data_IF_688246484630
#
_entry.id   IF_688246484630
#
_cell.length_a   1.000
_cell.length_b   1.000
_cell.length_c   1.000
_cell.angle_alpha   90.00
_cell.angle_beta   90.00
_cell.angle_gamma   90.00
#
_symmetry.space_group_name_H-M   'P 1'
#
loop_
_entity.id
_entity.type
_entity.pdbx_description
1 polymer ?
#
# COMPACT_ATOMS: atom_id res chain seq x y z
N UNK A 1 20.25 -1.49 2.35
CA UNK A 1 19.34 -2.25 2.06
C UNK A 1 18.36 -1.74 0.98
N UNK A 2 17.99 -1.96 -0.25
CA UNK A 2 16.99 -1.22 -0.83
C UNK A 2 15.29 -1.15 0.16
N UNK A 3 14.14 -0.04 -0.65
CA UNK A 3 13.45 0.13 -0.03
C UNK A 3 11.92 -1.26 -0.22
N UNK A 4 12.08 -2.06 -1.60
CA UNK A 4 11.74 -3.50 -1.61
C UNK A 4 11.77 -4.12 -0.42
N UNK A 5 13.30 -4.16 0.25
CA UNK A 5 13.61 -5.16 0.93
C UNK A 5 13.66 -4.68 2.25
N UNK A 6 13.00 -3.17 2.47
CA UNK A 6 12.46 -2.97 3.81
C UNK A 6 11.16 -3.18 4.05
N UNK A 7 10.38 -3.32 2.61
CA UNK A 7 8.69 -3.63 3.12
C UNK A 7 8.92 -5.24 3.21
N UNK A 8 9.47 -5.96 2.28
CA UNK A 8 9.88 -7.43 2.70
C UNK A 8 10.16 -7.54 4.12
N UNK A 9 10.94 -7.39 4.41
CA UNK A 9 10.96 -7.52 6.20
C UNK A 9 10.12 -6.89 6.98
N UNK A 10 9.81 -6.24 6.81
CA UNK A 10 8.57 -5.16 7.53
C UNK A 10 7.18 -6.48 7.68
N UNK A 11 7.09 -6.58 6.26
CA UNK A 11 5.68 -7.98 5.62
C UNK A 11 5.62 -9.05 6.31
N UNK A 12 7.52 -9.65 6.79
CA UNK A 12 7.93 -10.86 7.53
C UNK A 12 7.52 -10.82 8.84
N UNK A 13 7.94 -9.80 9.64
CA UNK A 13 8.13 -9.06 10.92
C UNK A 13 6.87 -9.23 11.45
N UNK A 14 5.83 -9.35 10.67
CA UNK A 14 4.38 -9.02 11.02
C UNK A 14 3.40 -10.27 10.35
N UNK A 15 4.11 -11.23 10.00
CA UNK A 15 3.42 -12.32 9.48
C UNK A 15 2.58 -12.44 8.73
N UNK A 16 2.73 -11.33 8.09
CA UNK A 16 1.79 -11.00 6.64
C UNK A 16 2.39 -11.90 5.42
N UNK A 17 3.04 -12.36 5.38
CA UNK A 17 3.90 -13.43 4.08
C UNK A 17 3.26 -14.83 4.56
N UNK A 18 3.46 -15.02 5.57
CA UNK A 18 2.82 -16.58 6.25
C UNK A 18 1.62 -16.36 5.77
N UNK A 19 0.69 -15.39 5.47
CA UNK A 19 -0.68 -15.48 4.98
C UNK A 19 -1.01 -16.08 3.98
N UNK A 20 -0.14 -16.21 2.66
CA UNK A 20 -0.05 -16.37 1.80
C UNK A 20 -0.98 -15.18 0.83
N UNK A 21 -0.81 -16.08 -0.81
CA UNK A 21 -1.31 -14.40 -2.09
C UNK A 21 -2.81 -15.06 -1.86
N UNK A 22 -3.48 -14.09 -1.24
CA UNK A 22 -5.25 -14.21 -2.02
C UNK A 22 -5.47 -12.96 -2.90
N UNK A 23 -5.18 -13.32 -4.26
CA UNK A 23 -6.00 -12.33 -5.20
C UNK A 23 -6.89 -11.02 -4.55
N UNK A 24 -8.10 -11.63 -4.53
CA UNK A 24 -8.97 -10.39 -4.34
C UNK A 24 -8.67 -9.62 -2.86
N UNK A 25 -7.96 -10.05 -2.51
CA UNK A 25 -7.60 -9.21 -1.31
C UNK A 25 -6.75 -8.16 -1.54
N UNK A 26 -5.35 -8.87 -2.18
CA UNK A 26 -4.08 -7.71 -2.68
C UNK A 26 -4.74 -6.95 -3.80
N UNK A 27 -5.81 -6.71 -4.72
CA UNK A 27 -6.31 -6.14 -5.56
C UNK A 27 -7.06 -4.93 -4.87
N UNK A 28 -7.92 -5.64 -3.79
CA UNK A 28 -8.38 -4.61 -2.80
C UNK A 28 -7.76 -3.74 -2.02
N UNK A 29 -7.08 -4.38 -1.61
CA UNK A 29 -6.03 -3.23 -1.20
C UNK A 29 -5.59 -1.98 -1.82
N UNK A 30 -4.65 -2.56 -3.21
CA UNK A 30 -4.50 -1.35 -3.78
C UNK A 30 -6.07 -0.53 -4.56
N UNK A 31 -6.62 -0.98 -4.72
CA UNK A 31 -8.38 -0.13 -5.06
C UNK A 31 -8.21 0.52 -4.11
N UNK A 32 -8.36 0.00 -2.56
CA UNK A 32 -8.87 1.10 -1.68
C UNK A 32 -7.76 2.22 -1.60
N UNK A 33 -6.76 2.47 -2.03
CA UNK A 33 -5.45 3.21 -2.23
C UNK A 33 -5.76 4.32 -3.28
N UNK A 34 -6.45 3.84 -4.16
CA UNK A 34 -6.71 4.64 -5.80
C UNK A 34 -8.31 5.08 -5.38
N UNK A 35 -8.97 4.75 -4.80
CA UNK A 35 -10.03 5.35 -4.13
C UNK A 35 -9.61 6.40 -3.10
N UNK A 36 -9.05 6.51 -2.74
CA UNK A 36 -8.49 7.40 -1.53
C UNK A 36 -7.69 8.50 -2.24
N UNK A 37 -7.35 7.89 -3.15
CA UNK A 37 -7.08 9.09 -4.00
C UNK A 37 -7.37 10.40 -4.71
N UNK A 38 -8.63 9.95 -4.94
CA UNK A 38 -9.88 10.65 -5.63
C UNK A 38 -10.25 11.84 -4.33
N UNK A 39 -10.10 11.40 -2.93
CA UNK A 39 -10.58 12.30 -1.75
C UNK A 39 -11.93 12.37 -1.65
N UNK A 40 -12.67 11.77 -2.31
CA UNK A 40 -14.12 11.08 -2.54
C UNK A 40 -14.09 10.17 -1.19
N UNK A 41 -12.85 9.46 -0.88
CA UNK A 41 -13.17 8.10 -0.04
C UNK A 41 -12.63 8.45 1.09
N UNK A 42 -12.69 8.10 2.16
CA UNK A 42 -11.65 7.20 3.33
C UNK A 42 -11.38 6.24 3.51
N UNK A 43 -10.71 5.96 4.56
CA UNK A 43 -10.37 4.41 4.89
C UNK A 43 -11.03 3.60 5.28
N UNK A 44 -12.61 4.15 5.69
CA UNK A 44 -13.94 3.29 6.42
C UNK A 44 -14.45 2.99 4.50
N UNK A 45 -15.05 3.92 4.14
CA UNK A 45 -15.47 4.19 2.96
C UNK A 45 -15.36 3.46 1.41
N UNK A 46 -14.05 3.90 1.71
CA UNK A 46 -12.89 3.22 0.70
C UNK A 46 -12.70 1.86 0.64
N UNK A 47 -12.72 1.32 1.77
CA UNK A 47 -12.46 -0.32 1.80
C UNK A 47 -13.45 -1.21 1.57
N UNK A 48 -14.91 -1.17 2.03
CA UNK A 48 -16.04 -1.57 1.05
C UNK A 48 -16.28 -1.53 -0.34
N UNK A 49 -16.02 -0.68 -0.57
CA UNK A 49 -16.00 -0.33 -2.01
C UNK A 49 -15.11 -1.13 -3.05
N UNK A 50 -13.59 -0.50 -2.18
CA UNK A 50 -12.76 -1.45 -2.95
C UNK A 50 -12.97 -2.94 -3.15
N UNK A 51 -13.49 -3.71 -1.54
CA UNK A 51 -13.34 -5.01 -1.33
C UNK A 51 -14.48 -5.46 -2.93
N UNK A 52 -15.19 -4.79 -3.12
CA UNK A 52 -16.71 -5.00 -3.82
C UNK A 52 -15.94 -4.49 -5.80
N UNK A 53 -15.56 -3.68 -5.89
CA UNK A 53 -14.53 -3.78 -7.08
C UNK A 53 -13.35 -4.82 -7.51
N UNK A 54 -12.56 -5.29 -6.03
CA UNK A 54 -11.77 -6.69 -6.24
C UNK A 54 -12.01 -7.95 -6.67
N UNK A 55 -13.87 -7.84 -6.57
CA UNK A 55 -14.41 -9.03 -6.71
C UNK A 55 -14.98 -9.04 -8.38
N UNK A 56 -15.07 -7.78 -8.86
CA UNK A 56 -15.37 -7.48 -9.99
C UNK A 56 -14.18 -7.70 -10.54
N UNK A 57 -12.99 -7.46 -10.89
CA UNK A 57 -12.02 -7.31 -11.11
C UNK A 57 -11.01 -9.04 -11.77
N UNK A 58 -11.32 -9.48 -10.30
CA UNK A 58 -10.26 -10.49 -10.09
C UNK A 58 -11.27 -11.72 -10.92
N UNK A 59 -12.92 -11.35 -10.44
CA UNK A 59 -13.41 -12.51 -11.27
C UNK A 59 -13.52 -14.08 -10.84
N UNK A 60 -13.72 -15.12 -11.20
CA UNK A 60 -13.43 -16.46 -11.16
C UNK A 60 -12.35 -17.19 -11.74
N UNK A 61 -11.68 -16.49 -12.69
CA UNK A 61 -10.39 -17.45 -13.46
C UNK A 61 -9.62 -16.62 -12.76
N UNK A 62 -8.83 -17.64 -11.88
CA UNK A 62 -7.47 -17.26 -11.64
C UNK A 62 -6.46 -17.34 -13.22
N UNK A 63 -5.20 -16.68 -12.95
CA UNK A 63 -4.50 -16.17 -13.68
C UNK A 63 -2.73 -16.84 -13.17
N UNK A 64 -2.17 -17.28 -14.32
CA UNK A 64 -0.74 -17.55 -14.46
C UNK A 64 -0.23 -16.73 -13.20
N UNK A 65 0.70 -17.12 -12.22
CA UNK A 65 1.26 -16.35 -11.34
C UNK A 65 1.88 -15.18 -11.71
N UNK A 66 2.94 -15.34 -12.89
CA UNK A 66 3.76 -14.30 -13.53
C UNK A 66 3.27 -13.44 -14.31
N UNK A 67 1.86 -13.56 -14.79
CA UNK A 67 1.34 -12.08 -15.54
C UNK A 67 0.93 -11.46 -14.17
N UNK A 68 0.15 -11.97 -12.89
CA UNK A 68 -0.27 -11.48 -11.89
C UNK A 68 1.43 -10.54 -11.10
N UNK A 69 2.42 -10.81 -10.86
CA UNK A 69 3.77 -10.43 -10.87
C UNK A 69 3.97 -9.43 -11.74
N UNK A 70 3.81 -9.62 -13.17
CA UNK A 70 4.49 -8.38 -14.15
C UNK A 70 2.75 -7.21 -13.40
N UNK A 71 2.16 -7.34 -14.07
CA UNK A 71 0.82 -6.33 -13.51
C UNK A 71 0.96 -5.91 -12.39
N UNK A 72 1.50 -6.44 -11.27
CA UNK A 72 1.66 -5.84 -10.22
C UNK A 72 3.19 -5.24 -9.84
N UNK A 73 4.24 -5.08 -10.81
CA UNK A 73 5.42 -4.62 -10.66
C UNK A 73 4.71 -2.99 -11.91
N UNK A 74 4.00 -3.34 -12.51
CA UNK A 74 3.46 -2.13 -13.61
C UNK A 74 3.10 -1.28 -12.65
N UNK A 75 2.20 -1.44 -11.77
CA UNK A 75 1.51 -0.75 -10.74
C UNK A 75 2.34 -0.15 -10.21
N UNK A 76 3.37 -0.65 -9.43
CA UNK A 76 4.56 0.01 -8.99
C UNK A 76 5.03 1.04 -9.80
N UNK A 77 5.53 0.84 -11.38
CA UNK A 77 5.60 1.70 -12.25
C UNK A 77 4.73 3.34 -12.41
N UNK A 78 3.57 2.71 -12.42
CA UNK A 78 2.89 4.02 -12.68
C UNK A 78 2.64 4.62 -11.62
N UNK A 79 2.47 3.93 -10.21
CA UNK A 79 2.52 4.65 -9.41
C UNK A 79 3.84 5.94 -8.90
N UNK A 80 4.88 5.32 -9.09
CA UNK A 80 6.14 6.08 -8.84
C UNK A 80 5.92 6.91 -9.89
N UNK A 81 5.77 6.80 -11.01
CA UNK A 81 5.47 8.03 -12.34
C UNK A 81 4.47 9.41 -11.93
N UNK A 82 3.39 8.56 -11.33
CA UNK A 82 2.33 9.64 -10.51
C UNK A 82 3.11 10.59 -9.75
N UNK A 83 3.39 9.88 -8.67
CA UNK A 83 3.92 10.52 -7.81
C UNK A 83 5.19 11.64 -8.10
N UNK A 84 5.83 11.20 -8.75
CA UNK A 84 7.05 12.31 -9.96
C UNK A 84 6.24 13.62 -10.73
N UNK A 85 5.13 13.31 -11.64
CA UNK A 85 4.44 14.07 -11.99
C UNK A 85 3.41 15.12 -11.46
N UNK A 86 3.53 14.74 -9.95
CA UNK A 86 2.62 15.46 -8.97
C UNK A 86 4.05 16.59 -8.89
N UNK A 87 5.26 16.48 -8.55
CA UNK A 87 6.66 17.63 -8.18
C UNK A 87 7.29 16.58 -6.98
N UNK A 88 6.88 15.43 -6.75
CA UNK A 88 7.57 14.87 -5.28
C UNK A 88 8.39 13.73 -5.94
N UNK A 89 9.32 13.29 -4.65
CA UNK A 89 10.55 12.30 -5.46
C UNK A 89 10.14 11.32 -4.61
N UNK A 90 9.48 10.22 -5.24
CA UNK A 90 9.59 9.12 -4.85
C UNK A 90 9.92 8.48 -4.32
N UNK A 91 11.54 8.33 -4.23
CA UNK A 91 12.42 7.66 -3.41
C UNK A 91 12.13 8.38 -1.67
N UNK A 92 12.07 9.81 -1.79
CA UNK A 92 11.83 10.41 -0.48
C UNK A 92 10.55 10.36 0.46
N UNK A 93 9.59 10.56 -0.90
CA UNK A 93 8.02 9.71 -0.41
C UNK A 93 8.04 8.38 0.43
N UNK A 94 8.59 7.19 -0.41
CA UNK A 94 8.83 5.93 0.14
C UNK A 94 9.64 5.64 1.54
N UNK A 95 10.71 6.77 1.56
CA UNK A 95 11.44 6.76 3.08
C UNK A 95 10.58 7.36 3.94
N UNK A 96 9.41 8.25 3.82
CA UNK A 96 9.04 8.90 4.76
C UNK A 96 7.84 7.84 4.54
N UNK A 97 6.93 6.85 3.71
CA UNK A 97 6.02 6.59 4.12
C UNK A 97 6.34 5.43 5.01
N UNK A 98 7.67 4.56 4.52
CA UNK A 98 8.26 3.92 5.27
C UNK A 98 8.19 3.73 6.98
N UNK A 99 8.95 5.34 7.23
CA UNK A 99 8.74 5.55 8.48
C UNK A 99 7.18 5.78 9.38
N UNK A 100 6.30 5.82 8.48
CA UNK A 100 4.85 5.84 9.04
C UNK A 100 4.63 4.80 9.69
N UNK A 101 4.54 3.80 8.48
CA UNK A 101 4.52 1.89 8.71
C UNK A 101 4.95 1.63 9.31
N UNK A 102 6.30 1.76 9.93
CA UNK A 102 7.04 1.64 10.76
C UNK A 102 6.82 1.89 12.01
N UNK A 103 6.13 3.02 12.10
CA UNK A 103 5.71 3.62 13.14
C UNK A 103 4.47 2.99 13.94
N UNK A 104 3.93 2.40 13.25
CA UNK A 104 2.70 1.54 13.46
C UNK A 104 3.11 0.83 14.06
N UNK A 105 2.39 0.72 15.57
CA UNK A 105 2.43 -0.43 16.80
C UNK A 105 0.91 -0.57 16.79
N UNK A 106 0.45 -1.92 16.70
CA UNK A 106 -0.43 -2.85 16.89
C UNK A 106 0.16 -3.92 17.22
N UNK A 107 -1.21 -5.40 17.09
CA UNK A 107 -1.64 -6.73 17.30
C UNK A 107 -2.01 -7.61 16.44
N UNK A 108 -1.70 -8.47 15.77
CA UNK A 108 -2.86 -9.37 14.81
C UNK A 108 -4.03 -9.53 15.71
N UNK A 109 -4.73 -9.30 15.33
CA UNK A 109 -6.55 -9.94 15.69
C UNK A 109 -6.83 -10.13 14.35
N UNK A 110 -7.60 -11.85 14.69
CA UNK A 110 -8.00 -12.39 13.30
C UNK A 110 -7.55 -12.03 12.05
N UNK A 111 -6.14 -12.42 12.40
CA UNK A 111 -5.25 -12.34 11.02
C UNK A 111 -4.86 -10.77 10.14
N UNK A 112 -5.82 -9.67 10.97
CA UNK A 112 -5.71 -8.64 10.45
C UNK A 112 -4.82 -7.59 11.82
N UNK A 113 -3.79 -7.05 11.33
CA UNK A 113 -3.22 -5.98 11.59
C UNK A 113 -3.95 -4.75 12.26
N UNK A 114 -4.30 -4.92 14.42
CA UNK A 114 -5.22 -3.92 14.84
C UNK A 114 -3.99 -2.94 14.66
N UNK A 115 -4.44 -1.65 14.81
CA UNK A 115 -3.31 -0.28 15.19
C UNK A 115 -3.69 -0.21 16.47
N UNK A 116 -2.65 0.19 17.59
CA UNK A 116 -2.91 0.31 18.71
C UNK A 116 -3.64 1.82 18.90
N UNK A 117 -5.18 1.95 19.32
CA UNK A 117 -5.60 3.24 19.44
C UNK A 117 -4.95 4.56 20.11
N UNK A 118 -3.85 4.07 20.84
CA UNK A 118 -3.51 4.89 21.92
C UNK A 118 -1.60 5.17 21.34
N UNK A 119 -1.74 5.01 20.27
CA UNK A 119 -0.39 4.94 19.96
C UNK A 119 -0.34 6.40 18.65
N UNK A 120 0.81 7.29 18.96
CA UNK A 120 1.39 8.41 18.24
C UNK A 120 1.89 7.72 17.15
N UNK A 121 1.44 7.95 16.19
CA UNK A 121 1.98 7.48 15.30
C UNK A 121 2.98 8.34 14.04
N UNK A 122 3.96 8.08 13.51
CA UNK A 122 4.68 8.63 12.26
C UNK A 122 3.61 9.17 11.68
N UNK A 123 3.60 10.23 11.23
CA UNK A 123 2.71 10.84 10.10
C UNK A 123 3.75 11.63 8.93
N UNK A 124 4.13 11.08 7.27
CA UNK A 124 4.30 10.80 6.75
C UNK A 124 5.04 12.45 6.37
N UNK A 125 5.71 12.90 6.55
CA UNK A 125 6.25 14.77 5.96
C UNK A 125 6.84 14.39 4.48
N UNK A 126 5.49 14.36 3.73
CA UNK A 126 5.40 14.24 2.64
C UNK A 126 5.45 15.62 1.49
N UNK A 127 5.96 16.93 2.14
CA UNK A 127 5.93 18.26 1.78
C UNK A 127 7.43 18.45 1.75
N UNK A 128 8.68 17.82 2.96
CA UNK A 128 9.89 17.74 2.82
C UNK A 128 10.41 16.78 1.57
N UNK A 129 9.33 16.03 0.94
CA UNK A 129 10.32 15.45 -0.64
C UNK A 129 9.00 15.96 -1.53
N UNK A 130 9.20 16.84 -1.72
CA UNK A 130 9.05 18.00 -2.94
C UNK A 130 10.58 18.14 -4.13
N UNK A 131 10.10 18.03 -5.00
CA UNK A 131 12.05 18.36 -5.76
C UNK A 131 11.90 19.62 -5.36
N UNK A 132 13.29 20.18 -5.19
CA UNK A 132 13.58 21.93 -4.78
C UNK A 132 13.49 22.71 -6.07
N UNK A 133 12.45 23.35 -5.90
CA UNK A 133 12.12 24.45 -7.25
C UNK A 133 13.73 25.52 -7.50
N UNK A 134 14.22 25.26 -8.22
CA UNK A 134 15.17 26.28 -8.53
C UNK A 134 14.87 27.54 -8.85
#
# INVERSE_FOLDING_TARGET
>A
MSMFQKIVDWNNERGLLERGFHFKNEVSFIAEELLESTGKYDSVSGREEALRLANEIVGEIEPEAEKVVDAMADIIVFATGAIAKLGYDPAKVMDEVYKEINSRTGQLVDGKFVKNPDAILYQADLQSCRYSTD
#
